data_IF_158604138484
#
_entry.id   IF_158604138484
#
_cell.length_a   1.000
_cell.length_b   1.000
_cell.length_c   1.000
_cell.angle_alpha   90.00
_cell.angle_beta   90.00
_cell.angle_gamma   90.00
#
_symmetry.space_group_name_H-M   'P 1'
#
loop_
_entity.id
_entity.type
_entity.pdbx_description
1 polymer ?
#
# COMPACT_ATOMS: atom_id res chain seq x y z
N UNK A 1 10.30 13.39 19.57
CA UNK A 1 9.34 15.17 19.75
C UNK A 1 8.33 14.35 19.07
N UNK A 2 7.26 14.89 19.67
CA UNK A 2 6.05 13.82 18.71
C UNK A 2 5.77 14.57 17.56
N UNK A 3 5.56 13.92 16.51
CA UNK A 3 4.91 14.49 15.44
C UNK A 3 3.40 15.20 14.99
N UNK A 4 3.71 16.14 14.55
CA UNK A 4 1.92 16.53 14.73
C UNK A 4 0.97 15.49 13.58
N UNK A 5 -0.17 15.20 13.82
CA UNK A 5 -1.05 14.66 12.92
C UNK A 5 -1.21 14.82 11.44
N UNK A 6 -0.75 16.40 11.37
CA UNK A 6 -0.87 17.13 9.84
C UNK A 6 0.76 16.73 9.50
N UNK A 7 1.78 16.88 9.87
CA UNK A 7 3.08 16.03 9.67
C UNK A 7 3.01 14.92 9.17
N UNK A 8 2.86 14.11 10.33
CA UNK A 8 2.89 12.66 9.74
C UNK A 8 2.11 12.11 8.97
N UNK A 9 0.66 12.82 8.45
CA UNK A 9 -0.23 12.25 7.20
C UNK A 9 0.66 13.19 6.20
N UNK A 10 1.90 14.42 5.91
CA UNK A 10 2.56 14.60 4.84
C UNK A 10 3.37 13.59 4.91
N UNK A 11 3.86 13.01 5.83
CA UNK A 11 4.89 12.08 5.45
C UNK A 11 4.97 11.17 4.90
N UNK A 12 3.71 10.42 5.68
CA UNK A 12 3.16 9.21 5.28
C UNK A 12 2.60 9.10 3.71
N UNK A 13 2.21 10.37 3.54
CA UNK A 13 1.99 10.45 2.02
C UNK A 13 3.27 10.79 1.39
N UNK A 14 4.25 11.39 1.49
CA UNK A 14 5.87 10.94 0.41
C UNK A 14 5.77 9.66 0.21
N UNK A 15 5.94 8.83 1.50
CA UNK A 15 5.81 7.45 1.67
C UNK A 15 5.03 6.63 0.56
N UNK A 16 3.93 6.57 0.46
CA UNK A 16 3.16 5.86 -0.31
C UNK A 16 3.02 6.60 -1.76
N UNK A 17 3.72 8.23 -2.34
CA UNK A 17 3.80 8.36 -3.09
C UNK A 17 5.38 7.55 -3.53
N UNK A 18 6.59 7.27 -3.12
CA UNK A 18 7.77 6.55 -3.38
C UNK A 18 7.19 5.20 -3.65
N UNK A 19 6.40 4.46 -2.62
CA UNK A 19 5.70 3.36 -2.89
C UNK A 19 5.18 3.16 -4.00
N UNK A 20 3.85 3.85 -4.41
CA UNK A 20 2.80 3.86 -5.20
C UNK A 20 3.97 4.11 -6.78
N UNK A 21 4.78 4.95 -6.99
CA UNK A 21 5.35 4.83 -8.36
C UNK A 21 6.21 4.11 -8.25
N UNK A 22 6.61 2.94 -7.47
CA UNK A 22 7.04 1.62 -7.90
C UNK A 22 5.44 0.40 -8.40
N UNK A 23 4.81 0.90 -8.36
CA UNK A 23 3.66 -0.21 -8.47
C UNK A 23 2.90 0.81 -10.11
N UNK A 24 2.19 0.07 -10.84
CA UNK A 24 2.16 -0.33 -12.47
C UNK A 24 0.80 0.13 -12.84
N UNK A 25 -0.19 1.04 -11.87
CA UNK A 25 -1.36 0.95 -12.11
C UNK A 25 -1.18 2.42 -12.16
N UNK A 26 -1.69 3.11 -13.31
CA UNK A 26 -2.49 4.32 -13.19
C UNK A 26 -3.72 4.83 -12.12
N UNK A 27 -3.44 5.76 -10.86
CA UNK A 27 -3.90 6.14 -10.00
C UNK A 27 -3.86 7.24 -9.84
N UNK A 28 -5.32 8.27 -9.60
CA UNK A 28 -5.23 9.25 -8.47
C UNK A 28 -5.15 9.39 -7.41
N UNK A 29 -4.59 10.21 -6.57
CA UNK A 29 -4.99 9.89 -5.49
C UNK A 29 -4.62 11.33 -4.60
N UNK A 30 -5.66 11.87 -3.70
CA UNK A 30 -5.61 13.47 -3.34
C UNK A 30 -4.90 13.29 -1.59
N UNK A 31 -4.54 14.21 -1.29
CA UNK A 31 -3.77 14.52 -0.19
C UNK A 31 -4.68 15.75 0.43
N UNK A 32 -4.39 15.59 2.25
CA UNK A 32 -4.43 16.36 2.84
C UNK A 32 -4.15 17.83 2.35
N UNK A 33 -5.28 19.35 2.65
CA UNK A 33 -4.89 20.40 1.82
C UNK A 33 -4.91 20.87 0.13
N UNK A 34 -5.59 19.19 -0.42
CA UNK A 34 -5.91 19.70 -1.68
C UNK A 34 -4.92 19.58 -3.06
N UNK A 35 -3.55 18.21 -2.77
CA UNK A 35 -2.78 17.84 -3.83
C UNK A 35 -3.48 17.00 -4.30
N UNK A 36 -3.14 16.84 -5.85
CA UNK A 36 -3.56 15.80 -6.97
C UNK A 36 -2.36 15.19 -7.16
N UNK A 37 -2.44 13.79 -6.64
CA UNK A 37 -1.23 12.78 -7.75
C UNK A 37 -1.49 11.66 -8.79
N UNK A 38 -1.26 11.90 -9.99
CA UNK A 38 -1.06 11.10 -10.67
C UNK A 38 0.28 9.96 -11.17
N UNK A 39 -0.10 8.65 -11.01
CA UNK A 39 1.26 7.85 -11.06
C UNK A 39 0.57 6.83 -12.38
N UNK A 40 1.90 6.60 -12.60
CA UNK A 40 2.12 5.92 -14.18
C UNK A 40 3.22 4.77 -13.90
N UNK A 41 2.94 3.10 -14.76
CA UNK A 41 3.06 2.35 -15.36
C UNK A 41 4.36 2.79 -16.40
N UNK A 42 5.83 2.61 -15.91
CA UNK A 42 6.68 2.93 -16.83
C UNK A 42 8.53 3.23 -16.18
N UNK A 43 9.14 3.21 -16.85
CA UNK A 43 10.71 3.68 -16.71
C UNK A 43 10.20 5.19 -16.90
N UNK A 44 10.67 6.16 -16.20
CA UNK A 44 10.96 7.36 -16.57
C UNK A 44 9.26 8.07 -16.44
N UNK A 45 9.19 9.16 -15.21
CA UNK A 45 7.92 10.09 -15.42
C UNK A 45 6.77 9.13 -14.66
N UNK A 46 6.51 9.18 -13.51
CA UNK A 46 5.27 9.54 -12.90
C UNK A 46 5.49 11.00 -12.99
N UNK A 47 4.43 11.59 -14.01
CA UNK A 47 4.05 13.01 -13.71
C UNK A 47 3.35 12.98 -13.04
N UNK A 48 3.76 12.82 -11.21
CA UNK A 48 3.58 13.87 -10.45
C UNK A 48 3.64 15.29 -10.65
N UNK A 49 2.05 15.68 -11.42
CA UNK A 49 1.42 16.75 -11.07
C UNK A 49 1.31 16.81 -10.01
N UNK A 50 1.88 17.66 -8.89
CA UNK A 50 1.91 18.09 -7.90
C UNK A 50 0.92 19.58 -8.59
N UNK A 51 -0.67 19.85 -8.59
CA UNK A 51 -1.55 20.95 -8.74
C UNK A 51 -1.49 21.77 -7.83
N UNK A 52 -0.16 22.14 -8.13
CA UNK A 52 -0.23 23.29 -6.36
C UNK A 52 -1.56 24.36 -6.48
N UNK A 53 -2.58 24.42 -7.62
CA UNK A 53 -3.16 24.96 -7.79
C UNK A 53 -4.77 24.08 -8.13
N UNK A 54 -5.44 22.86 -7.36
CA UNK A 54 -6.32 22.51 -7.47
C UNK A 54 -7.71 23.81 -8.36
N UNK A 55 -7.43 24.68 -7.76
CA UNK A 55 -8.50 25.79 -7.75
C UNK A 55 -8.61 26.58 -9.69
N UNK A 56 -7.54 25.65 -10.55
CA UNK A 56 -6.97 26.28 -11.14
C UNK A 56 -7.81 25.65 -12.44
N UNK A 57 -7.72 24.10 -12.10
CA UNK A 57 -8.76 23.09 -13.33
C UNK A 57 -9.81 22.64 -12.80
N UNK A 58 -10.40 22.60 -13.82
CA UNK A 58 -12.35 22.23 -14.04
C UNK A 58 -11.70 20.56 -13.60
N UNK A 59 -12.12 20.11 -13.06
CA UNK A 59 -12.02 18.59 -12.19
C UNK A 59 -12.15 17.77 -13.90
N UNK A 60 -13.35 18.24 -15.38
CA UNK A 60 -13.46 17.68 -16.59
C UNK A 60 -12.20 17.72 -17.11
N UNK A 61 -11.19 18.69 -16.84
CA UNK A 61 -9.77 18.26 -17.22
C UNK A 61 -8.58 17.53 -16.68
N UNK A 62 -9.01 17.44 -15.42
CA UNK A 62 -8.78 16.62 -14.70
C UNK A 62 -8.62 14.87 -15.50
N UNK A 63 -10.14 14.47 -15.81
CA UNK A 63 -10.50 13.84 -15.90
C UNK A 63 -10.64 13.31 -17.49
N UNK A 64 -10.24 14.45 -18.60
CA UNK A 64 -9.76 13.83 -19.72
C UNK A 64 -8.25 13.61 -19.72
N UNK A 65 -7.14 14.17 -18.97
CA UNK A 65 -6.07 13.98 -18.90
C UNK A 65 -6.05 12.47 -18.53
N UNK A 66 -6.98 11.99 -17.37
CA UNK A 66 -6.79 11.08 -16.79
C UNK A 66 -7.27 9.50 -18.30
N UNK A 67 -8.69 9.83 -18.83
CA UNK A 67 -8.99 8.98 -19.69
C UNK A 67 -7.87 8.91 -21.28
N UNK A 68 -7.10 9.76 -21.71
CA UNK A 68 -6.06 9.93 -22.28
C UNK A 68 -5.16 9.19 -22.07
N UNK A 69 -4.69 9.13 -20.45
CA UNK A 69 -3.51 8.12 -19.97
C UNK A 69 -4.19 6.82 -20.27
N UNK A 70 -5.44 6.28 -19.83
CA UNK A 70 -5.92 5.23 -19.46
C UNK A 70 -5.99 4.54 -21.17
N UNK A 71 -6.46 5.08 -22.12
CA UNK A 71 -6.27 4.96 -23.27
C UNK A 71 -5.38 4.55 -23.78
N UNK A 72 -4.49 5.78 -23.90
CA UNK A 72 -2.74 5.46 -24.12
C UNK A 72 -1.96 4.06 -23.53
N UNK A 73 -2.27 3.71 -22.69
CA UNK A 73 -1.95 1.81 -21.78
C UNK A 73 -2.91 1.40 -21.86
N UNK A 74 -3.95 1.12 -22.15
CA UNK A 74 -5.27 -0.13 -22.44
C UNK A 74 -5.26 -0.68 -20.86
N UNK A 75 -4.96 0.12 -19.63
CA UNK A 75 -5.44 0.15 -18.36
C UNK A 75 -6.70 0.85 -18.50
N UNK A 76 -7.89 -0.21 -17.50
CA UNK A 76 -8.75 0.63 -16.30
C UNK A 76 -8.07 1.70 -15.62
N UNK A 77 -8.41 2.86 -15.83
CA UNK A 77 -8.24 4.13 -14.89
C UNK A 77 -8.36 3.68 -13.09
N UNK A 78 -7.74 4.10 -12.26
CA UNK A 78 -8.03 3.78 -10.50
C UNK A 78 -8.27 4.83 -10.18
N UNK A 79 -8.63 5.66 -9.44
CA UNK A 79 -8.76 6.82 -8.43
C UNK A 79 -9.11 6.38 -7.15
N UNK A 80 -8.30 7.02 -6.38
CA UNK A 80 -8.15 6.61 -4.90
C UNK A 80 -8.44 8.07 -4.01
N UNK A 81 -9.68 8.26 -2.87
CA UNK A 81 -9.87 8.69 -2.26
C UNK A 81 -9.52 9.10 -0.19
N UNK A 82 -8.99 10.18 0.09
CA UNK A 82 -8.99 10.31 1.31
C UNK A 82 -10.14 10.60 1.83
N UNK A 83 -11.08 10.10 2.41
CA UNK A 83 -11.99 10.67 3.30
C UNK A 83 -11.87 11.83 4.41
N UNK A 84 -10.46 12.66 4.21
CA UNK A 84 -10.57 13.89 5.09
C UNK A 84 -10.17 15.07 4.61
N UNK A 85 -10.99 14.88 3.06
CA UNK A 85 -11.14 16.11 2.37
C UNK A 85 -12.09 17.16 2.71
N UNK A 86 -12.03 18.55 2.93
CA UNK A 86 -12.62 19.79 2.86
C UNK A 86 -13.38 20.34 1.52
N UNK A 87 -13.15 20.10 0.71
CA UNK A 87 -14.12 20.01 -0.08
C UNK A 87 -15.28 19.00 -0.28
N UNK A 88 -16.43 19.10 -1.06
CA UNK A 88 -17.59 18.72 -0.67
C UNK A 88 -17.18 16.66 -1.72
N UNK A 89 -17.03 16.11 -0.88
CA UNK A 89 -17.17 14.75 -1.54
C UNK A 89 -18.37 14.75 -2.52
N UNK A 90 -18.73 14.86 -2.31
CA UNK A 90 -20.20 14.45 -3.07
C UNK A 90 -19.83 15.14 -5.08
N UNK A 91 -19.54 16.25 -4.78
CA UNK A 91 -19.22 17.11 -5.83
C UNK A 91 -17.97 15.99 -7.02
N UNK A 92 -17.17 15.55 -6.12
CA UNK A 92 -16.40 14.56 -6.95
C UNK A 92 -16.54 12.95 -7.03
N UNK A 93 -17.25 12.53 -6.31
CA UNK A 93 -17.98 11.50 -6.26
C UNK A 93 -19.16 11.25 -7.50
N UNK A 94 -19.77 12.37 -7.31
CA UNK A 94 -20.87 12.05 -8.36
C UNK A 94 -20.12 12.44 -9.91
N UNK A 95 -19.27 13.33 -10.26
CA UNK A 95 -18.43 13.50 -11.33
C UNK A 95 -17.61 12.20 -11.86
N UNK A 96 -17.06 11.63 -10.76
CA UNK A 96 -16.63 10.16 -11.08
C UNK A 96 -17.37 9.20 -11.58
N UNK A 97 -18.67 9.21 -10.64
CA UNK A 97 -20.12 8.32 -11.42
C UNK A 97 -20.22 8.72 -12.43
N UNK A 98 -20.60 10.11 -12.90
CA UNK A 98 -21.47 10.68 -14.08
C UNK A 98 -20.33 9.93 -15.43
N UNK A 99 -18.89 9.76 -14.81
CA UNK A 99 -18.18 9.40 -15.61
C UNK A 99 -17.56 8.00 -15.81
N UNK A 100 -18.60 6.71 -15.18
CA UNK A 100 -18.58 5.48 -15.49
C UNK A 100 -17.98 4.45 -14.24
N UNK A 101 -17.14 5.60 -13.43
CA UNK A 101 -16.76 4.64 -12.76
C UNK A 101 -17.68 4.00 -11.83
N UNK A 102 -17.10 3.12 -10.55
CA UNK A 102 -17.84 2.18 -9.58
C UNK A 102 -16.62 2.33 -8.80
N UNK A 103 -17.71 2.46 -6.92
CA UNK A 103 -16.96 1.88 -5.59
C UNK A 103 -16.48 0.36 -6.36
N UNK A 104 -14.49 -0.10 -6.33
CA UNK A 104 -14.45 -1.49 -6.09
C UNK A 104 -14.48 -1.55 -4.58
N UNK A 105 -13.64 -0.58 -3.70
CA UNK A 105 -13.17 -1.30 -2.19
C UNK A 105 -13.12 0.32 -1.19
N UNK A 106 -13.20 -0.01 -0.19
CA UNK A 106 -12.79 0.94 0.71
C UNK A 106 -11.37 -0.13 1.53
N UNK A 107 -10.61 1.04 1.88
CA UNK A 107 -9.33 0.02 2.55
C UNK A 107 -9.01 1.39 3.77
N UNK A 108 -8.65 0.35 4.90
CA UNK A 108 -8.52 0.99 5.98
C UNK A 108 -6.93 1.41 6.47
N UNK A 109 -6.18 2.51 6.45
CA UNK A 109 -4.73 2.61 6.40
C UNK A 109 -4.40 2.60 8.31
N UNK A 110 -3.50 1.65 8.64
CA UNK A 110 -3.14 1.32 9.99
C UNK A 110 -1.98 2.10 10.39
N UNK A 111 -1.81 2.61 11.61
CA UNK A 111 -0.93 3.13 12.16
C UNK A 111 -0.09 2.35 13.45
N UNK A 112 0.96 2.33 13.80
CA UNK A 112 2.04 1.77 14.72
C UNK A 112 3.04 2.84 14.96
N UNK A 113 2.76 3.46 16.41
CA UNK A 113 3.51 4.29 16.49
C UNK A 113 4.64 3.47 17.14
N UNK A 114 5.85 4.21 17.77
CA UNK A 114 6.95 3.63 18.93
C UNK A 114 6.40 1.95 18.55
N UNK A 115 7.14 1.12 18.18
CA UNK A 115 7.00 -0.04 17.66
C UNK A 115 7.80 -0.57 19.06
N UNK A 116 7.36 -0.56 20.28
CA UNK A 116 7.74 -1.50 21.12
C UNK A 116 8.09 -2.92 20.63
N UNK A 117 8.90 -3.92 21.07
CA UNK A 117 9.20 -5.31 21.08
C UNK A 117 7.73 -6.14 21.06
N UNK A 118 7.59 -6.66 19.65
CA UNK A 118 6.38 -7.99 19.94
C UNK A 118 7.04 -9.13 19.62
N UNK A 119 6.64 -9.71 20.67
CA UNK A 119 7.59 -10.76 20.50
C UNK A 119 6.90 -11.95 19.24
N UNK A 120 8.10 -11.87 18.22
CA UNK A 120 8.26 -12.49 17.29
C UNK A 120 8.06 -14.12 17.49
N UNK A 121 8.08 -14.42 18.25
CA UNK A 121 7.62 -16.28 18.27
C UNK A 121 8.96 -17.05 17.94
N UNK A 122 8.40 -17.92 17.13
CA UNK A 122 9.75 -18.95 17.14
C UNK A 122 9.74 -19.25 15.55
N UNK A 123 9.01 -18.10 14.29
CA UNK A 123 9.20 -18.21 13.49
C UNK A 123 10.40 -17.35 13.32
N UNK A 124 11.12 -18.07 11.85
CA UNK A 124 12.38 -16.80 11.37
C UNK A 124 12.36 -16.80 10.24
N UNK A 125 12.14 -15.10 9.89
CA UNK A 125 12.00 -14.36 8.59
C UNK A 125 13.06 -14.18 7.60
N UNK A 126 13.24 -14.97 6.69
CA UNK A 126 14.65 -14.75 5.15
C UNK A 126 14.02 -13.82 4.24
N UNK A 127 14.96 -12.85 4.54
CA UNK A 127 14.93 -11.66 3.24
C UNK A 127 15.20 -12.47 1.98
N UNK A 128 14.78 -12.22 0.99
CA UNK A 128 14.58 -12.95 -0.38
C UNK A 128 14.80 -12.32 -2.05
N UNK A 129 15.24 -12.35 -2.60
CA UNK A 129 14.69 -11.64 -3.87
C UNK A 129 14.68 -12.67 -4.58
N UNK A 130 14.21 -13.92 -4.51
CA UNK A 130 13.64 -14.81 -5.54
C UNK A 130 12.12 -14.86 -5.64
N UNK A 131 12.07 -13.63 -6.74
CA UNK A 131 10.85 -13.80 -7.33
C UNK A 131 9.82 -14.96 -7.73
N UNK A 132 10.52 -16.08 -8.26
CA UNK A 132 9.53 -16.33 -8.47
C UNK A 132 9.33 -17.48 -7.27
N UNK A 133 9.53 -18.27 -6.15
CA UNK A 133 9.46 -18.72 -4.91
C UNK A 133 8.44 -17.86 -4.37
N UNK A 134 8.07 -16.49 -4.39
CA UNK A 134 7.65 -15.20 -3.93
C UNK A 134 6.16 -15.33 -4.45
N UNK A 135 6.41 -15.46 -5.75
CA UNK A 135 4.87 -15.13 -7.19
C UNK A 135 4.62 -16.20 -6.15
N UNK A 136 4.99 -18.31 -6.44
CA UNK A 136 4.43 -18.86 -6.36
C UNK A 136 3.26 -19.21 -5.12
N UNK A 137 4.25 -18.64 -3.44
CA UNK A 137 3.65 -18.70 -2.21
C UNK A 137 2.04 -17.57 -2.72
N UNK A 138 2.72 -16.27 -3.58
CA UNK A 138 1.67 -15.32 -2.92
C UNK A 138 0.27 -15.43 -4.10
N UNK A 139 0.49 -16.94 -5.29
CA UNK A 139 -0.99 -17.38 -5.67
C UNK A 139 -1.22 -18.35 -4.61
N UNK A 140 -0.64 -19.13 -4.08
CA UNK A 140 -1.18 -19.85 -2.40
C UNK A 140 -2.12 -19.25 -1.50
N UNK A 141 -1.57 -17.86 -1.85
CA UNK A 141 -2.17 -17.42 -0.41
C UNK A 141 -3.73 -16.55 -1.02
N UNK A 142 -3.78 -16.05 -2.09
CA UNK A 142 -4.41 -15.00 -2.35
C UNK A 142 -5.08 -15.41 -4.39
N UNK A 143 -6.38 -15.34 -4.58
CA UNK A 143 -6.71 -15.92 -5.59
C UNK A 143 -6.85 -14.39 -6.51
N UNK A 144 -5.51 -14.46 -6.64
CA UNK A 144 -4.90 -13.28 -7.56
C UNK A 144 -5.15 -13.54 -8.85
N UNK A 145 -5.04 -12.39 -10.02
CA UNK A 145 -4.98 -12.74 -11.11
C UNK A 145 -3.40 -13.12 -11.87
N UNK A 146 -3.37 -13.70 -12.36
CA UNK A 146 -1.84 -14.52 -12.62
C UNK A 146 -0.86 -13.12 -13.26
N UNK A 147 -1.25 -11.94 -14.08
CA UNK A 147 -0.45 -11.12 -14.29
C UNK A 147 0.18 -10.32 -13.13
N UNK A 148 -0.87 -9.87 -12.16
CA UNK A 148 -0.62 -9.44 -11.28
C UNK A 148 0.35 -10.04 -10.41
N UNK A 149 0.17 -11.08 -10.14
CA UNK A 149 1.76 -12.21 -9.23
C UNK A 149 3.24 -12.07 -9.90
N UNK A 150 2.93 -12.11 -11.28
CA UNK A 150 3.83 -12.29 -12.51
C UNK A 150 4.70 -10.60 -12.59
N UNK A 151 3.76 -9.70 -12.19
CA UNK A 151 4.79 -8.07 -11.78
C UNK A 151 5.26 -8.32 -9.95
N UNK A 152 4.83 -8.93 -9.07
CA UNK A 152 4.88 -8.82 -8.18
C UNK A 152 6.19 -9.56 -8.32
N UNK A 153 6.33 -10.79 -8.95
CA UNK A 153 7.88 -11.57 -8.95
C UNK A 153 8.73 -10.71 -9.73
N UNK A 154 8.40 -9.69 -10.50
CA UNK A 154 9.32 -8.76 -11.31
C UNK A 154 9.61 -7.86 -10.11
N UNK A 155 9.12 -7.33 -9.18
CA UNK A 155 9.24 -6.12 -8.45
C UNK A 155 10.18 -6.96 -7.14
N UNK A 156 9.80 -8.23 -6.84
CA UNK A 156 11.02 -8.71 -6.06
C UNK A 156 12.55 -8.95 -6.19
N UNK A 157 12.56 -9.33 -7.76
CA UNK A 157 13.60 -9.53 -8.61
C UNK A 157 14.38 -8.19 -9.01
N UNK A 158 13.88 -7.64 -8.82
CA UNK A 158 14.88 -6.04 -9.11
C UNK A 158 14.81 -4.86 -7.95
N UNK A 159 13.89 -4.78 -7.28
CA UNK A 159 13.92 -3.76 -5.91
C UNK A 159 13.10 -2.58 -7.13
N UNK A 160 12.31 -1.70 -5.83
CA UNK A 160 11.90 -0.58 -6.37
C UNK A 160 13.10 0.27 -6.03
N UNK A 161 12.78 1.39 -6.91
CA UNK A 161 13.87 2.95 -6.99
C UNK A 161 14.03 3.93 -5.64
N UNK A 162 12.84 3.81 -5.47
CA UNK A 162 12.14 5.30 -4.66
C UNK A 162 11.69 4.79 -3.69
N UNK A 163 11.57 3.28 -2.48
CA UNK A 163 11.95 2.96 -1.62
C UNK A 163 12.95 1.50 -1.28
N UNK A 164 13.24 1.37 -0.28
CA UNK A 164 14.07 0.31 0.26
C UNK A 164 12.57 -0.87 0.53
N UNK A 165 12.67 -1.72 -0.70
CA UNK A 165 11.98 -2.37 -0.95
C UNK A 165 12.00 -3.98 -0.56
N UNK A 166 11.61 -4.83 1.11
CA UNK A 166 12.72 -6.15 1.43
C UNK A 166 11.56 -6.98 1.41
N UNK A 167 11.71 -8.38 0.46
CA UNK A 167 10.64 -9.03 1.06
C UNK A 167 11.14 -10.26 1.53
N UNK A 168 10.22 -11.07 2.58
CA UNK A 168 10.63 -11.95 3.19
C UNK A 168 9.85 -13.58 3.09
N UNK A 169 10.43 -14.13 3.64
CA UNK A 169 9.74 -16.06 3.99
C UNK A 169 9.96 -15.90 5.08
N UNK A 170 8.80 -16.40 5.69
CA UNK A 170 8.76 -16.81 6.99
C UNK A 170 8.57 -18.59 6.99
N UNK A 171 9.56 -18.42 8.01
CA UNK A 171 9.82 -20.53 8.41
C UNK A 171 9.64 -20.52 9.82
N UNK A 172 8.99 -21.85 9.56
CA UNK A 172 8.68 -22.52 11.52
C UNK A 172 9.58 -24.05 10.90
N UNK A 173 11.07 -24.02 11.77
CA UNK A 173 11.80 -25.13 11.31
C UNK A 173 12.42 -24.77 9.85
N UNK A 174 12.55 -26.10 9.14
CA UNK A 174 12.51 -26.37 8.17
C UNK A 174 11.17 -25.69 6.97
N UNK A 175 9.99 -26.01 7.82
CA UNK A 175 8.33 -25.39 6.51
C UNK A 175 8.39 -24.19 5.93
N UNK A 176 8.32 -23.21 4.98
CA UNK A 176 7.32 -22.29 4.68
C UNK A 176 6.05 -21.84 5.07
N UNK A 177 5.91 -21.07 6.10
CA UNK A 177 4.48 -20.87 6.65
C UNK A 177 3.89 -19.61 6.06
N UNK A 178 4.37 -19.00 5.59
CA UNK A 178 4.33 -17.67 4.99
C UNK A 178 5.29 -16.67 4.36
N UNK A 179 4.66 -15.47 4.05
CA UNK A 179 5.80 -14.30 3.59
C UNK A 179 4.95 -12.99 3.89
N UNK A 180 5.83 -12.08 3.87
CA UNK A 180 5.68 -10.64 3.61
C UNK A 180 6.82 -9.60 3.17
N UNK A 181 6.29 -8.22 3.32
CA UNK A 181 7.42 -7.42 2.82
C UNK A 181 7.08 -6.00 3.03
N UNK A 182 8.28 -5.45 3.51
CA UNK A 182 8.45 -4.39 3.91
C UNK A 182 8.49 -2.86 2.66
N UNK A 183 8.22 -1.91 2.77
CA UNK A 183 9.15 -0.90 2.52
C UNK A 183 9.11 0.15 3.36
N UNK A 184 10.50 0.76 3.42
CA UNK A 184 11.22 2.36 3.51
C UNK A 184 11.39 3.24 2.87
N UNK A 185 11.08 4.14 2.91
CA UNK A 185 11.35 5.58 2.05
C UNK A 185 12.44 6.05 3.21
N UNK A 186 12.72 7.18 2.22
CA UNK A 186 14.23 8.06 3.44
C UNK A 186 14.27 8.90 4.36
N UNK A 187 12.79 8.96 4.74
CA UNK A 187 12.72 9.58 5.96
C UNK A 187 12.10 8.74 7.23
N UNK A 188 12.65 7.32 6.69
CA UNK A 188 12.36 6.38 8.18
C UNK A 188 10.98 5.57 8.20
N UNK A 189 9.90 6.19 7.28
CA UNK A 189 8.60 5.92 7.54
C UNK A 189 8.17 4.43 6.97
N UNK A 190 8.02 3.32 8.08
CA UNK A 190 7.83 1.92 7.53
C UNK A 190 6.48 1.65 7.13
N UNK A 191 6.06 1.12 6.23
CA UNK A 191 4.84 0.48 5.64
C UNK A 191 5.21 -0.99 5.31
N UNK A 192 4.15 -2.15 5.61
CA UNK A 192 4.54 -3.11 5.65
C UNK A 192 3.36 -3.63 4.68
N UNK A 193 3.39 -4.59 3.68
CA UNK A 193 2.59 -5.08 2.63
C UNK A 193 2.25 -6.53 2.51
N UNK A 194 2.04 -7.07 1.65
CA UNK A 194 1.22 -8.82 0.91
C UNK A 194 1.80 -9.35 1.94
N UNK A 195 1.26 -9.78 2.95
CA UNK A 195 0.98 -10.34 4.15
C UNK A 195 1.09 -11.82 3.97
N UNK A 196 0.98 -12.71 3.85
CA UNK A 196 0.49 -13.83 3.55
C UNK A 196 0.58 -14.97 4.34
N UNK A 197 -0.10 -15.90 4.51
CA UNK A 197 -0.07 -17.52 5.83
C UNK A 197 -0.42 -18.59 4.66
N UNK A 198 0.37 -19.83 4.39
CA UNK A 198 -0.22 -20.52 3.91
C UNK A 198 -1.31 -21.28 4.06
N UNK A 199 -2.42 -21.95 3.51
CA UNK A 199 -3.75 -22.75 4.08
C UNK A 199 -3.51 -23.51 5.29
N UNK A 200 -2.38 -24.28 5.26
CA UNK A 200 -2.67 -25.07 6.42
C UNK A 200 -1.84 -24.76 7.60
N UNK A 201 -0.75 -23.49 7.68
CA UNK A 201 -0.80 -23.33 8.92
C UNK A 201 -1.50 -22.10 9.62
N UNK A 202 -2.79 -21.61 8.50
CA UNK A 202 -3.22 -20.40 9.55
C UNK A 202 -4.41 -20.83 10.46
N UNK A 203 -4.79 -19.64 11.56
CA UNK A 203 -5.01 -19.91 12.19
C UNK A 203 -4.17 -20.47 13.81
N UNK A 204 -3.00 -20.04 13.53
CA UNK A 204 -2.17 -20.87 14.78
C UNK A 204 -0.96 -19.66 14.99
N UNK A 205 -1.46 -18.26 15.11
CA UNK A 205 -0.73 -17.10 15.45
C UNK A 205 0.26 -16.83 14.40
N UNK A 206 0.87 -17.33 13.58
CA UNK A 206 1.86 -17.11 12.31
C UNK A 206 1.74 -15.67 11.75
N UNK A 207 0.46 -15.29 11.25
CA UNK A 207 0.37 -13.74 10.70
C UNK A 207 1.20 -13.09 11.81
N UNK A 208 0.61 -12.87 13.12
CA UNK A 208 1.30 -11.83 14.06
C UNK A 208 2.99 -11.98 14.28
N UNK A 209 2.89 -13.07 14.46
CA UNK A 209 4.63 -13.61 14.60
C UNK A 209 5.05 -12.92 13.16
N UNK A 210 4.55 -12.95 12.29
CA UNK A 210 5.24 -12.29 11.03
C UNK A 210 5.19 -11.21 10.94
N UNK A 211 3.77 -10.47 11.46
CA UNK A 211 3.92 -9.31 11.29
C UNK A 211 4.89 -8.55 12.79
N UNK A 212 5.27 -9.36 13.58
CA UNK A 212 5.99 -8.62 14.35
C UNK A 212 7.71 -8.78 13.76
N UNK A 213 7.90 -9.47 13.04
CA UNK A 213 9.08 -10.17 12.79
C UNK A 213 9.78 -8.12 11.27
N UNK A 214 8.28 -8.25 11.03
CA UNK A 214 8.35 -7.08 9.86
C UNK A 214 8.42 -5.80 10.52
N UNK A 215 7.88 -5.76 11.67
CA UNK A 215 7.78 -4.57 12.58
C UNK A 215 9.46 -4.27 13.04
N UNK A 216 10.08 -5.55 13.67
CA UNK A 216 11.49 -5.57 14.25
C UNK A 216 12.28 -4.96 13.21
N UNK A 217 12.27 -5.52 11.64
CA UNK A 217 13.47 -5.00 10.48
C UNK A 217 13.16 -3.77 10.80
N UNK A 218 12.04 -3.07 10.32
CA UNK A 218 12.07 -1.81 10.17
C UNK A 218 12.24 -0.59 11.09
N UNK A 219 12.18 -1.27 12.63
CA UNK A 219 12.56 -0.63 13.40
C UNK A 219 14.11 -0.40 13.38
N UNK A 220 14.35 -1.84 13.44
CA UNK A 220 15.97 -1.76 13.39
C UNK A 220 16.78 -0.82 11.84
N UNK A 221 16.42 -0.78 10.95
CA UNK A 221 16.44 0.48 9.89
C UNK A 221 15.65 1.74 10.33
N UNK A 222 15.57 1.58 11.75
CA UNK A 222 15.66 3.18 12.06
C UNK A 222 14.02 3.85 11.93
N UNK A 223 12.76 3.29 11.32
CA UNK A 223 11.81 3.43 11.97
C UNK A 223 11.08 3.68 12.83
N UNK A 224 10.10 4.90 12.71
CA UNK A 224 9.45 5.27 14.43
C UNK A 224 8.34 5.60 13.95
N UNK A 225 7.43 4.97 13.03
CA UNK A 225 6.35 4.69 12.46
C UNK A 225 6.44 4.07 10.98
N UNK A 226 5.23 2.86 11.49
CA UNK A 226 4.88 2.04 10.37
C UNK A 226 3.37 1.82 9.92
N UNK A 227 3.12 1.78 9.32
CA UNK A 227 1.98 1.85 8.34
C UNK A 227 1.13 0.49 7.79
N UNK A 228 0.46 -0.23 7.40
CA UNK A 228 -0.03 -0.74 6.68
C UNK A 228 -1.88 -0.37 5.84
N UNK A 229 -2.08 -1.01 5.14
CA UNK A 229 -3.10 -0.91 4.46
C UNK A 229 -4.52 -2.71 4.50
N UNK A 230 -5.16 -2.10 4.88
CA UNK A 230 -6.44 -3.13 5.09
C UNK A 230 -7.61 -3.27 4.56
N UNK A 231 -8.09 -4.27 3.49
CA UNK A 231 -9.90 -3.93 2.74
C UNK A 231 -10.81 -4.00 3.90
N UNK A 232 -11.83 -3.02 3.83
CA UNK A 232 -12.95 -2.59 4.91
C UNK A 232 -13.30 -3.97 5.31
N UNK A 233 -13.76 -5.15 4.14
CA UNK A 233 -14.09 -6.40 4.14
C UNK A 233 -13.73 -7.47 5.11
N UNK A 234 -11.98 -7.13 4.91
CA UNK A 234 -10.86 -8.63 5.56
C UNK A 234 -11.09 -8.31 6.65
N UNK A 235 -12.38 -9.03 7.71
CA UNK A 235 -12.54 -8.87 9.27
C UNK A 235 -11.21 -9.55 9.70
N UNK A 236 -10.70 -10.51 9.21
CA UNK A 236 -9.46 -11.25 10.09
C UNK A 236 -7.95 -10.37 10.16
N UNK A 237 -7.47 -9.63 9.14
CA UNK A 237 -6.38 -8.68 8.87
C UNK A 237 -6.60 -7.49 9.63
N UNK A 238 -8.22 -6.63 9.69
CA UNK A 238 -8.89 -5.81 10.57
C UNK A 238 -8.32 -6.12 12.31
N UNK A 239 -8.49 -7.54 12.82
CA UNK A 239 -8.18 -8.14 14.35
C UNK A 239 -6.74 -8.13 14.54
N UNK A 240 -6.25 -8.31 13.43
CA UNK A 240 -5.06 -8.78 13.60
C UNK A 240 -4.53 -7.56 13.77
N UNK A 241 -4.47 -6.32 13.03
CA UNK A 241 -3.81 -5.37 13.07
C UNK A 241 -4.00 -4.35 14.31
N UNK A 242 -5.04 -4.81 15.31
CA UNK A 242 -5.77 -3.94 16.29
C UNK A 242 -4.93 -4.64 17.46
N UNK A 243 -4.78 -6.03 17.39
CA UNK A 243 -4.13 -6.99 18.10
C UNK A 243 -2.65 -6.51 18.32
N UNK A 244 -1.80 -6.03 17.02
CA UNK A 244 -0.51 -5.90 17.07
C UNK A 244 -0.14 -4.29 17.51
N UNK A 245 -1.48 -3.78 18.00
CA UNK A 245 -1.12 -2.54 18.69
C UNK A 245 -1.22 -1.12 17.49
N UNK A 246 -1.71 -2.05 16.42
CA UNK A 246 -1.96 -0.41 15.56
C UNK A 246 -3.49 0.27 15.69
N UNK A 247 -3.51 1.41 15.29
CA UNK A 247 -4.74 2.33 15.51
C UNK A 247 -5.02 2.75 13.86
N UNK A 248 -6.56 2.60 13.75
CA UNK A 248 -6.61 3.31 12.54
C UNK A 248 -6.30 4.78 12.32
N UNK A 249 -5.47 4.54 11.39
CA UNK A 249 -5.08 6.41 10.79
C UNK A 249 -6.23 6.94 10.19
N UNK A 250 -6.56 6.46 8.84
CA UNK A 250 -7.37 6.56 7.98
C UNK A 250 -8.02 5.43 6.93
N UNK A 251 -9.58 6.01 6.44
CA UNK A 251 -9.72 5.10 5.20
C UNK A 251 -9.91 5.73 3.84
N UNK A 252 -9.50 5.02 3.18
CA UNK A 252 -9.88 5.02 1.40
C UNK A 252 -10.73 4.13 0.77
N UNK A 253 -10.99 5.26 -0.22
CA UNK A 253 -11.37 4.90 -1.50
C UNK A 253 -11.53 4.45 -2.69
N UNK A 254 -11.31 3.42 -2.72
CA UNK A 254 -10.84 2.73 -4.59
C UNK A 254 -11.96 3.13 -5.81
N UNK A 255 -11.80 3.41 -6.45
CA UNK A 255 -13.07 3.43 -7.37
C UNK A 255 -12.59 3.34 -8.58
N UNK A 256 -12.96 2.58 -10.21
CA UNK A 256 -12.52 1.75 -10.74
C UNK A 256 -13.27 2.00 -12.18
N UNK A 257 -12.89 2.15 -13.59
CA UNK A 257 -13.39 2.66 -14.41
C UNK A 257 -13.92 1.05 -15.06
#
# INVERSE_FOLDING_TARGET
>A
MDMSDQDLSARYWEMQKSFWLGFFIPTFTEHAFGKIMMTYPGEFLALIMEMDKPEAWEWKEVFEVLDDVAARWRYNPGVHFNMSWKQSHEVVKSYIKDNGYRHDKTVKNYLLNSPDFIDGGDIKLVKTNDGDVFKALYLQCFNSHPVRAQMLGHTVKRGMNNVQNDFFIAYKGEEIVGFGATAIDEQKIGYYHTLGVLAPFRRNGYASQIVAGLCDHMKSEGCSHIFTAVEAGNKTSIALQEKMGFSLFEDWEIWLK
#
